data_IF_079427984745
#
_entry.id   IF_079427984745
#
_cell.length_a   1.000
_cell.length_b   1.000
_cell.length_c   1.000
_cell.angle_alpha   90.00
_cell.angle_beta   90.00
_cell.angle_gamma   90.00
#
_symmetry.space_group_name_H-M   'P 1'
#
loop_
_entity.id
_entity.type
_entity.pdbx_description
1 polymer ?
#
# COMPACT_ATOMS: atom_id res chain seq x y z
N UNK A 1 -4.48 -4.90 -0.19
CA UNK A 1 -4.99 -3.45 -1.01
C UNK A 1 -4.09 -2.34 -0.70
N UNK A 2 -3.78 -2.22 -1.49
CA UNK A 2 -2.98 -0.60 -1.68
C UNK A 2 -4.26 0.72 -2.16
N UNK A 3 -4.20 1.22 -0.79
CA UNK A 3 -5.01 3.01 -1.02
C UNK A 3 -3.65 3.64 -1.71
N UNK A 4 -3.96 3.89 -2.61
CA UNK A 4 -2.81 5.22 -3.65
C UNK A 4 -3.82 6.33 -4.11
N UNK A 5 -2.74 7.44 -4.39
CA UNK A 5 -3.00 8.60 -5.38
C UNK A 5 -2.74 7.95 -6.81
N UNK A 6 -3.66 7.86 -7.85
CA UNK A 6 -3.49 7.16 -8.92
C UNK A 6 -3.43 5.52 -9.05
N UNK A 7 -3.11 5.15 -9.74
CA UNK A 7 -3.64 3.36 -9.86
C UNK A 7 -1.56 3.00 -10.29
N UNK A 8 -1.31 1.62 -9.82
CA UNK A 8 -0.12 1.38 -10.41
C UNK A 8 0.27 1.47 -11.63
N UNK A 9 -0.54 1.44 -12.62
CA UNK A 9 0.23 1.92 -13.95
C UNK A 9 0.25 3.12 -14.37
N UNK A 10 0.02 4.10 -13.99
CA UNK A 10 0.02 5.93 -13.42
C UNK A 10 -0.51 6.53 -12.35
N UNK A 11 0.43 6.29 -11.44
CA UNK A 11 0.94 6.74 -9.99
C UNK A 11 0.57 8.62 -10.75
N UNK A 12 -0.12 8.68 -9.07
CA UNK A 12 -0.21 10.08 -9.18
C UNK A 12 0.45 10.97 -7.83
N UNK A 13 1.55 10.53 -7.16
CA UNK A 13 2.49 10.91 -6.73
C UNK A 13 3.58 10.21 -6.43
N UNK A 14 4.81 11.09 -6.01
CA UNK A 14 5.94 9.91 -5.65
C UNK A 14 5.93 9.26 -5.01
N UNK A 15 5.24 9.05 -3.77
CA UNK A 15 5.61 8.30 -2.83
C UNK A 15 4.24 7.23 -2.52
N UNK A 16 3.33 7.17 -4.14
CA UNK A 16 2.50 5.71 -4.54
C UNK A 16 3.55 5.20 -5.68
N UNK A 17 4.33 5.63 -6.42
CA UNK A 17 5.19 5.47 -7.51
C UNK A 17 6.15 4.89 -6.79
N UNK A 18 6.85 5.27 -5.60
CA UNK A 18 7.58 4.11 -5.23
C UNK A 18 7.42 2.90 -4.06
N UNK A 19 6.19 3.15 -3.70
CA UNK A 19 5.63 1.96 -2.96
C UNK A 19 5.17 0.92 -3.99
N UNK A 20 4.38 1.33 -5.31
CA UNK A 20 3.97 0.39 -6.29
C UNK A 20 5.36 -0.22 -6.64
N UNK A 21 6.11 0.38 -6.98
CA UNK A 21 7.99 0.10 -7.63
C UNK A 21 8.46 -1.08 -6.72
N UNK A 22 8.60 -0.37 -5.13
CA UNK A 22 8.58 -1.90 -4.43
C UNK A 22 7.73 -3.37 -4.50
N UNK A 23 6.72 -2.73 -4.22
CA UNK A 23 5.73 -4.06 -4.67
C UNK A 23 6.03 -5.18 -6.24
N UNK A 24 6.15 -4.48 -7.24
CA UNK A 24 6.20 -4.83 -8.42
C UNK A 24 7.53 -5.63 -8.73
N UNK A 25 8.83 -4.97 -7.64
CA UNK A 25 10.43 -5.81 -7.86
C UNK A 25 9.91 -6.66 -7.33
N UNK A 26 9.38 -6.55 -6.00
CA UNK A 26 8.66 -8.34 -5.36
C UNK A 26 8.12 -8.99 -6.24
N UNK A 27 7.45 -9.27 -6.48
CA UNK A 27 6.68 -9.83 -7.54
C UNK A 27 5.14 -10.05 -6.76
N UNK A 28 4.78 -8.95 -5.91
CA UNK A 28 3.68 -9.58 -5.10
C UNK A 28 2.47 -8.88 -5.97
N UNK A 29 1.35 -9.92 -5.75
CA UNK A 29 -0.24 -9.19 -6.23
C UNK A 29 -0.85 -8.60 -5.03
N UNK A 30 -1.13 -7.62 -5.70
CA UNK A 30 -2.00 -6.74 -4.93
C UNK A 30 -3.07 -6.04 -5.49
N UNK A 31 -3.97 -5.63 -5.09
CA UNK A 31 -5.23 -4.75 -5.38
C UNK A 31 -4.76 -3.36 -4.91
N UNK A 32 -5.63 -2.68 -5.67
CA UNK A 32 -5.46 -1.01 -5.56
C UNK A 32 -6.47 -0.21 -5.24
N UNK A 33 -6.58 1.05 -4.73
CA UNK A 33 -7.71 2.61 -5.20
C UNK A 33 -6.99 3.13 -5.03
N UNK A 34 -7.53 3.85 -6.21
CA UNK A 34 -7.52 5.38 -6.21
C UNK A 34 -7.92 6.07 -5.33
N UNK A 35 -7.32 6.58 -3.97
CA UNK A 35 -7.94 7.99 -3.32
C UNK A 35 -8.56 9.23 -3.94
N UNK A 36 -8.39 9.12 -5.18
CA UNK A 36 -8.03 10.55 -5.34
C UNK A 36 -9.57 10.53 -6.30
N UNK A 37 -10.29 9.19 -6.65
CA UNK A 37 -12.13 9.05 -7.02
C UNK A 37 -12.71 8.85 -6.28
N UNK A 38 -12.70 9.33 -4.97
CA UNK A 38 -13.37 9.17 -4.20
C UNK A 38 -12.47 9.88 -2.27
N UNK A 39 -13.48 10.93 -2.52
CA UNK A 39 -12.76 11.90 -1.34
C UNK A 39 -13.72 11.65 -0.01
N UNK A 40 -15.08 10.93 0.06
CA UNK A 40 -15.30 9.98 1.47
C UNK A 40 -14.36 8.55 1.91
N UNK A 41 -14.00 8.46 0.92
CA UNK A 41 -13.09 6.96 1.26
C UNK A 41 -11.49 7.38 1.66
N UNK A 42 -10.99 8.43 1.07
CA UNK A 42 -9.99 9.28 1.49
C UNK A 42 -10.29 9.64 3.16
N UNK A 43 -11.52 10.15 3.36
CA UNK A 43 -11.62 10.86 4.50
C UNK A 43 -11.78 9.95 5.73
N UNK A 44 -12.70 9.02 5.16
CA UNK A 44 -13.32 7.76 5.93
C UNK A 44 -11.74 6.73 6.08
N UNK A 45 -10.82 6.29 5.43
CA UNK A 45 -9.85 5.51 5.40
C UNK A 45 -8.69 6.43 6.19
N UNK A 46 -8.63 7.75 6.46
CA UNK A 46 -7.66 8.64 7.59
C UNK A 46 -8.07 8.46 9.25
N UNK A 47 -9.68 8.27 8.92
CA UNK A 47 -9.75 8.64 10.90
C UNK A 47 -10.07 6.98 11.02
N UNK A 48 -10.53 5.78 10.60
CA UNK A 48 -10.45 4.75 10.77
C UNK A 48 -8.74 3.72 10.84
N UNK A 49 -7.78 4.28 10.33
CA UNK A 49 -6.75 3.88 10.38
C UNK A 49 -5.69 4.74 11.26
N UNK A 50 -6.27 5.80 11.76
CA UNK A 50 -5.60 6.83 12.18
C UNK A 50 -3.97 7.10 11.16
N UNK A 51 -3.89 7.11 9.95
CA UNK A 51 -2.63 7.37 9.66
C UNK A 51 -3.21 8.65 8.72
N UNK A 52 -2.67 9.50 8.77
CA UNK A 52 -2.82 10.66 7.95
C UNK A 52 -2.57 10.86 6.72
N UNK A 53 -1.36 10.43 6.13
CA UNK A 53 -1.37 10.05 4.67
C UNK A 53 -1.27 9.09 3.81
N UNK A 54 -1.15 8.97 2.65
CA UNK A 54 -1.17 8.18 1.47
C UNK A 54 0.32 7.96 0.52
N UNK A 55 0.55 6.76 0.29
CA UNK A 55 -0.05 5.40 0.15
C UNK A 55 -0.30 4.76 1.65
N UNK A 56 -1.21 3.78 1.60
CA UNK A 56 -1.20 2.95 2.95
C UNK A 56 -1.47 1.59 2.13
N UNK A 57 -0.53 0.56 2.47
CA UNK A 57 -0.95 -0.64 2.42
C UNK A 57 -1.00 -1.60 3.24
N UNK A 58 -2.59 -2.89 2.91
CA UNK A 58 -3.31 -3.35 3.98
C UNK A 58 -2.97 -4.49 3.79
N UNK A 59 -2.56 -5.81 4.37
CA UNK A 59 -2.49 -7.10 4.65
C UNK A 59 -3.65 -8.05 5.13
N UNK A 60 -4.34 -8.44 4.81
CA UNK A 60 -5.43 -9.77 5.55
C UNK A 60 -5.87 -8.48 6.33
N UNK A 61 -6.29 -7.39 5.64
CA UNK A 61 -7.25 -6.13 6.83
C UNK A 61 -6.72 -5.37 7.62
N UNK A 62 -5.62 -5.29 7.69
CA UNK A 62 -4.84 -4.70 8.46
C UNK A 62 -3.95 -3.87 8.03
N UNK A 63 -3.46 -2.70 8.59
CA UNK A 63 -2.52 -1.57 7.68
C UNK A 63 -1.42 -1.68 8.15
N UNK A 64 -0.24 -1.76 7.48
CA UNK A 64 1.41 -2.33 7.43
C UNK A 64 1.37 -1.15 7.44
N UNK A 65 1.24 -0.31 7.02
CA UNK A 65 1.52 1.63 6.80
C UNK A 65 1.97 2.24 5.45
N UNK A 66 2.98 3.34 5.21
CA UNK A 66 3.02 3.98 4.15
C UNK A 66 4.19 3.34 3.17
N UNK A 67 5.05 4.92 2.51
CA UNK A 67 5.80 3.88 1.95
C UNK A 67 7.13 3.71 2.80
N UNK A 68 7.17 4.32 4.42
CA UNK A 68 8.42 4.54 5.23
C UNK A 68 8.39 2.70 5.87
N UNK A 69 7.55 2.67 6.14
CA UNK A 69 7.66 0.92 6.37
C UNK A 69 7.92 0.44 5.54
N UNK A 70 7.07 0.16 4.84
CA UNK A 70 7.23 -0.84 3.57
C UNK A 70 8.86 -1.11 2.97
N UNK A 71 9.56 -0.03 3.28
CA UNK A 71 11.24 0.01 2.83
C UNK A 71 11.56 -0.24 3.78
N UNK A 72 10.82 0.04 4.98
CA UNK A 72 11.89 -1.22 6.05
C UNK A 72 12.04 -2.34 6.10
N UNK A 73 10.29 -3.16 5.94
CA UNK A 73 10.29 -4.48 5.66
C UNK A 73 10.28 -4.90 4.34
N UNK A 74 11.18 -4.36 3.20
CA UNK A 74 11.73 -5.04 2.49
C UNK A 74 13.21 -4.82 2.59
N UNK A 75 13.88 -3.79 3.13
CA UNK A 75 15.17 -3.73 3.93
C UNK A 75 15.44 -5.46 4.30
N UNK A 76 14.87 -5.89 5.02
CA UNK A 76 14.81 -6.51 6.60
C UNK A 76 14.31 -8.01 6.08
N UNK A 77 13.75 -7.84 4.67
CA UNK A 77 13.26 -9.36 3.88
C UNK A 77 11.59 -9.61 4.55
N UNK A 78 11.37 -8.38 5.32
CA UNK A 78 9.48 -9.49 6.04
C UNK A 78 8.68 -9.30 4.98
N UNK A 79 8.82 -8.16 4.33
CA UNK A 79 7.75 -7.40 2.67
C UNK A 79 7.07 -8.84 2.41
N UNK A 80 8.16 -9.91 1.63
CA UNK A 80 7.76 -11.15 1.03
C UNK A 80 7.25 -12.03 1.84
N UNK A 81 7.58 -12.12 3.13
CA UNK A 81 6.67 -12.97 4.03
C UNK A 81 5.49 -12.95 4.35
N UNK A 82 5.47 -11.27 4.41
CA UNK A 82 3.96 -10.73 4.79
C UNK A 82 3.39 -10.91 3.20
N UNK A 83 3.24 -10.33 2.79
CA UNK A 83 2.72 -10.46 1.27
C UNK A 83 2.49 -12.32 0.69
N UNK A 84 3.40 -12.61 0.62
CA UNK A 84 3.28 -14.19 0.64
C UNK A 84 2.51 -14.99 1.34
N UNK A 85 3.13 -14.77 2.67
CA UNK A 85 2.42 -15.88 3.30
C UNK A 85 1.45 -15.92 3.45
N UNK A 86 0.25 -14.47 3.25
CA UNK A 86 -0.30 -14.44 3.09
C UNK A 86 -1.55 -15.10 2.36
N UNK A 87 -0.93 -14.82 1.34
CA UNK A 87 -1.57 -15.79 0.40
C UNK A 87 -1.63 -17.21 -0.23
N UNK A 88 -0.75 -17.59 0.70
CA UNK A 88 -1.03 -19.41 1.03
C UNK A 88 -1.97 -19.49 2.12
N UNK A 89 -2.63 -18.42 2.68
CA UNK A 89 -3.52 -19.42 3.64
C UNK A 89 -4.96 -19.83 3.04
#
# INVERSE_FOLDING_TARGET
>A
MLFMKGSPVEPRCGFSKKIVALLQKKECQFGSFDILTDEEVRQTLKKVSNWPTYPQLYVDGELVGGLDIVEELEQSGELSEMVEGGGEQ
#
